data_IF_409092663589
#
_entry.id   IF_409092663589
#
_cell.length_a   1.000
_cell.length_b   1.000
_cell.length_c   1.000
_cell.angle_alpha   90.00
_cell.angle_beta   90.00
_cell.angle_gamma   90.00
#
_symmetry.space_group_name_H-M   'P 1'
#
loop_
_entity.id
_entity.type
_entity.pdbx_description
1 polymer ?
#
# COMPACT_ATOMS: atom_id res chain seq x y z
N UNK A 1 -2.19 1.56 3.48
CA UNK A 1 -1.61 1.72 1.56
C UNK A 1 -0.40 2.44 1.26
N UNK A 2 -0.23 3.13 1.70
CA UNK A 2 1.27 3.83 1.47
C UNK A 2 2.67 2.65 1.96
N UNK A 3 2.28 2.90 3.68
CA UNK A 3 3.08 1.09 4.51
C UNK A 3 3.37 0.88 3.70
N UNK A 4 2.24 -0.26 2.84
CA UNK A 4 1.98 -1.44 2.54
C UNK A 4 2.71 -1.63 1.12
N UNK A 5 2.64 -0.48 0.65
CA UNK A 5 4.26 -0.81 -0.90
C UNK A 5 5.21 -0.73 -0.03
N UNK A 6 5.56 0.22 0.70
CA UNK A 6 7.03 0.54 1.09
C UNK A 6 7.58 -0.55 1.92
N UNK A 7 6.89 -1.30 2.34
CA UNK A 7 7.07 -2.84 2.97
C UNK A 7 7.53 -3.49 1.64
N UNK A 8 6.70 -3.62 0.50
CA UNK A 8 6.80 -4.42 -0.36
C UNK A 8 7.95 -4.67 -1.15
N UNK A 9 8.31 -3.04 -1.66
CA UNK A 9 9.38 -2.72 -2.13
C UNK A 9 10.96 -2.89 -1.61
N UNK A 10 10.50 -2.82 -0.54
CA UNK A 10 11.79 -2.97 0.62
C UNK A 10 12.32 -4.63 0.39
N UNK A 11 11.14 -5.08 0.97
CA UNK A 11 11.55 -6.74 1.01
C UNK A 11 11.40 -7.29 -0.57
N UNK A 12 11.08 -7.22 -1.74
CA UNK A 12 11.69 -7.26 -3.26
C UNK A 12 13.22 -7.17 -3.59
N UNK A 13 13.37 -5.33 -2.86
CA UNK A 13 15.08 -4.72 -3.19
C UNK A 13 15.94 -6.18 -2.48
N UNK A 14 14.82 -6.24 -1.23
CA UNK A 14 15.97 -7.16 -0.45
C UNK A 14 16.32 -8.68 -0.93
N UNK A 15 15.32 -9.21 -1.32
CA UNK A 15 14.98 -10.49 -2.20
C UNK A 15 15.82 -10.48 -3.38
N UNK A 16 15.87 -9.69 -4.18
CA UNK A 16 16.28 -9.89 -5.39
C UNK A 16 17.00 -8.40 -6.55
N UNK A 17 17.66 -7.94 -5.52
CA UNK A 17 18.05 -6.55 -5.44
C UNK A 17 19.35 -6.89 -5.73
N UNK A 18 20.44 -7.92 -6.20
CA UNK A 18 21.53 -7.98 -7.15
C UNK A 18 21.45 -8.19 -8.61
N UNK A 19 20.25 -8.29 -8.95
CA UNK A 19 20.41 -8.20 -10.47
C UNK A 19 20.29 -6.80 -11.28
N UNK A 20 21.15 -6.14 -12.04
CA UNK A 20 20.84 -4.84 -11.95
C UNK A 20 19.24 -4.40 -12.80
N UNK A 21 19.00 -5.61 -13.54
CA UNK A 21 17.43 -5.80 -14.22
C UNK A 21 16.46 -5.41 -13.08
N UNK A 22 16.65 -6.15 -12.31
CA UNK A 22 15.72 -6.20 -10.93
C UNK A 22 15.50 -4.89 -10.36
N UNK A 23 17.21 -4.27 -9.63
CA UNK A 23 17.02 -2.93 -9.60
C UNK A 23 16.58 -2.06 -10.27
N UNK A 24 16.60 -2.41 -11.85
CA UNK A 24 15.94 -0.82 -12.23
C UNK A 24 14.56 -0.75 -12.55
N UNK A 25 13.50 -2.13 -12.37
CA UNK A 25 12.52 -2.43 -12.25
C UNK A 25 11.72 -2.07 -11.09
N UNK A 26 12.57 -2.13 -9.85
CA UNK A 26 12.16 -1.66 -8.55
C UNK A 26 12.11 -0.24 -8.91
N UNK A 27 13.17 0.22 -8.87
CA UNK A 27 13.36 1.85 -8.96
C UNK A 27 12.13 2.51 -9.86
N UNK A 28 11.62 1.78 -11.10
CA UNK A 28 10.26 2.29 -11.99
C UNK A 28 9.77 2.17 -11.48
N UNK A 29 9.39 1.02 -10.64
CA UNK A 29 8.11 0.73 -9.53
C UNK A 29 7.99 1.55 -8.79
N UNK A 30 8.94 2.02 -8.08
CA UNK A 30 8.80 2.82 -6.89
C UNK A 30 8.49 4.40 -6.91
N UNK A 31 8.77 4.94 -8.08
CA UNK A 31 8.97 6.17 -8.90
C UNK A 31 7.42 6.69 -9.17
N UNK A 32 6.94 5.20 -9.95
CA UNK A 32 5.51 4.89 -10.58
C UNK A 32 4.46 5.09 -9.18
N UNK A 33 5.21 4.28 -7.84
CA UNK A 33 4.12 5.02 -6.92
C UNK A 33 3.89 6.03 -6.33
N UNK A 34 5.08 6.66 -6.44
CA UNK A 34 5.54 7.72 -5.39
C UNK A 34 4.68 8.92 -6.29
N UNK A 35 4.70 8.70 -8.07
CA UNK A 35 3.46 10.00 -8.38
C UNK A 35 2.16 9.66 -8.05
N UNK A 36 1.61 7.99 -8.09
CA UNK A 36 0.32 7.23 -7.98
C UNK A 36 -0.07 8.54 -6.53
N UNK A 37 0.55 8.10 -5.56
CA UNK A 37 0.40 8.82 -3.95
C UNK A 37 0.78 10.00 -3.73
N UNK A 38 1.45 10.61 -4.85
CA UNK A 38 2.01 12.10 -4.25
C UNK A 38 0.74 12.92 -5.23
N UNK A 39 0.61 12.48 -6.60
CA UNK A 39 -0.23 13.11 -6.87
C UNK A 39 -1.82 12.87 -6.35
N UNK A 40 -2.37 11.63 -5.68
CA UNK A 40 -3.38 11.84 -4.98
C UNK A 40 -2.93 12.94 -3.65
N UNK A 41 -1.74 12.75 -3.15
CA UNK A 41 -1.96 13.68 -1.59
C UNK A 41 -2.13 15.37 -2.04
N UNK A 42 -1.53 15.68 -3.72
CA UNK A 42 -1.62 16.81 -3.78
C UNK A 42 -3.21 17.59 -4.16
N UNK A 43 -3.70 16.56 -5.02
CA UNK A 43 -5.02 16.57 -5.37
C UNK A 43 -5.89 16.88 -3.85
N UNK A 44 -5.78 15.93 -3.03
CA UNK A 44 -6.73 16.07 -1.73
C UNK A 44 -6.29 17.12 -0.63
N UNK A 45 -5.33 17.95 -0.98
CA UNK A 45 -4.64 19.45 -0.45
C UNK A 45 -5.10 20.63 -1.22
N UNK A 46 -5.57 20.03 -2.02
CA UNK A 46 -6.41 21.25 -3.61
C UNK A 46 -8.01 20.97 -3.18
N UNK A 47 -8.01 19.41 -2.62
CA UNK A 47 -10.41 19.42 -2.58
C UNK A 47 -10.44 20.95 -1.73
N UNK A 48 -11.55 21.49 -1.85
CA UNK A 48 -12.40 22.22 -1.58
C UNK A 48 -12.82 21.93 0.39
N UNK A 49 -13.30 22.99 0.57
CA UNK A 49 -14.20 22.25 1.95
C UNK A 49 -15.06 21.18 2.00
N UNK A 50 -14.81 19.91 2.04
CA UNK A 50 -15.15 18.73 2.00
C UNK A 50 -16.13 18.67 3.00
N UNK A 51 -17.24 18.29 3.22
CA UNK A 51 -18.09 18.01 4.14
C UNK A 51 -17.48 17.00 4.94
N UNK A 52 -17.55 17.34 6.53
CA UNK A 52 -16.69 15.92 7.22
C UNK A 52 -17.16 14.62 6.80
N UNK A 53 -16.40 13.60 6.83
CA UNK A 53 -16.99 12.25 6.78
C UNK A 53 -18.07 12.27 8.06
N UNK A 54 -18.81 11.37 7.67
CA UNK A 54 -19.91 10.77 8.71
C UNK A 54 -18.99 9.71 9.57
N UNK A 55 -18.00 9.02 8.95
CA UNK A 55 -16.78 7.89 9.90
C UNK A 55 -16.02 9.21 10.49
N UNK A 56 -15.58 10.36 10.45
CA UNK A 56 -15.13 11.45 11.05
C UNK A 56 -16.39 11.98 12.36
N UNK A 57 -16.67 12.04 11.87
CA UNK A 57 -18.07 12.52 12.97
C UNK A 57 -18.66 11.67 14.36
N UNK A 58 -17.92 10.36 13.61
CA UNK A 58 -18.39 8.74 14.73
C UNK A 58 -19.47 8.32 14.73
N UNK A 59 -20.02 8.77 12.96
CA UNK A 59 -21.64 7.95 12.71
C UNK A 59 -20.89 7.10 11.79
N UNK A 60 -21.96 5.77 12.01
CA UNK A 60 -21.83 5.14 11.15
C UNK A 60 -21.92 5.39 9.21
N UNK A 61 -21.04 4.82 8.52
CA UNK A 61 -21.42 4.91 7.40
C UNK A 61 -22.69 4.30 6.67
N UNK A 62 -23.57 4.89 6.36
CA UNK A 62 -24.23 4.21 5.72
C UNK A 62 -24.67 3.85 4.41
N UNK A 63 -24.21 2.28 3.61
CA UNK A 63 -23.82 1.84 2.73
C UNK A 63 -25.32 0.80 2.53
N UNK A 64 -25.59 0.22 1.23
CA UNK A 64 -26.83 0.07 0.49
C UNK A 64 -27.11 -1.50 1.17
N UNK A 65 -25.84 -1.93 2.13
CA UNK A 65 -26.02 -3.31 2.75
C UNK A 65 -26.03 -2.91 4.08
N UNK A 66 -26.32 -2.11 4.89
CA UNK A 66 -26.65 -1.70 6.19
C UNK A 66 -25.63 -0.48 6.82
N UNK A 67 -25.48 -0.11 8.41
CA UNK A 67 -24.64 0.75 9.02
C UNK A 67 -23.54 -0.29 8.81
N UNK A 68 -21.88 0.71 8.49
CA UNK A 68 -20.93 0.03 8.63
C UNK A 68 -19.79 0.90 9.63
N UNK A 69 -19.11 0.22 10.47
CA UNK A 69 -18.63 0.87 11.37
C UNK A 69 -16.80 1.10 10.34
N UNK A 70 -16.68 2.02 11.27
CA UNK A 70 -15.25 2.82 11.11
C UNK A 70 -14.17 1.78 10.92
N UNK A 71 -14.15 0.91 11.32
CA UNK A 71 -13.19 -0.22 11.46
C UNK A 71 -13.33 -1.12 10.46
N UNK A 72 -14.51 -1.63 10.22
CA UNK A 72 -15.00 -2.37 9.52
C UNK A 72 -14.59 -1.79 7.77
N UNK A 73 -14.81 -0.74 7.52
CA UNK A 73 -14.66 0.20 6.35
C UNK A 73 -12.93 0.41 6.10
N UNK A 74 -12.24 0.65 7.25
CA UNK A 74 -10.59 0.53 7.01
C UNK A 74 -9.88 -1.09 6.66
N UNK A 75 -10.80 -1.88 7.18
CA UNK A 75 -10.35 -2.88 7.01
C UNK A 75 -10.66 -3.35 5.25
N UNK A 76 -11.70 -3.46 4.79
CA UNK A 76 -11.96 -3.26 3.83
C UNK A 76 -10.90 -2.92 2.94
N UNK A 77 -10.50 -1.71 2.87
CA UNK A 77 -9.83 -0.71 2.07
C UNK A 77 -8.37 -1.62 2.17
N UNK A 78 -7.66 -1.50 3.51
CA UNK A 78 -6.33 -1.87 3.97
C UNK A 78 -5.91 -3.62 3.30
N UNK A 79 -7.64 -4.51 3.56
CA UNK A 79 -6.64 -5.73 2.81
C UNK A 79 -5.99 -6.49 1.88
N UNK A 80 -6.29 -5.34 0.69
CA UNK A 80 -5.66 -5.70 -0.35
C UNK A 80 -3.84 -4.87 -0.63
N UNK A 81 -3.68 -4.14 -0.15
CA UNK A 81 -2.42 -3.97 0.37
C UNK A 81 -1.68 -4.27 1.17
N UNK A 82 -2.47 -4.86 2.14
CA UNK A 82 -2.39 -5.78 3.67
C UNK A 82 -1.22 -7.31 2.72
N UNK A 83 -1.99 -7.88 2.18
CA UNK A 83 -2.23 -9.17 1.25
C UNK A 83 -0.55 -8.48 0.59
N UNK A 84 -0.41 -7.32 -0.30
CA UNK A 84 0.78 -7.13 -1.18
C UNK A 84 1.82 -7.04 -0.18
N UNK A 85 1.58 -6.36 0.63
CA UNK A 85 2.65 -6.35 1.88
C UNK A 85 3.04 -7.87 2.41
N UNK A 86 2.36 -8.68 2.77
CA UNK A 86 2.99 -10.13 3.17
C UNK A 86 3.23 -10.77 2.28
N UNK A 87 2.79 -10.83 1.07
CA UNK A 87 3.25 -11.35 0.01
C UNK A 87 4.93 -10.72 -0.75
N UNK A 88 5.44 -9.63 -0.42
CA UNK A 88 7.11 -9.18 -0.35
C UNK A 88 7.56 -10.11 0.76
N UNK A 89 6.85 -9.50 1.67
CA UNK A 89 7.81 -10.74 2.80
C UNK A 89 7.54 -11.80 2.69
N UNK A 90 7.02 -12.61 2.36
CA UNK A 90 6.93 -14.28 1.79
C UNK A 90 7.88 -14.15 0.94
N UNK A 91 8.22 -13.52 0.00
CA UNK A 91 9.19 -13.36 -1.22
C UNK A 91 10.50 -13.37 -0.16
N UNK A 92 10.80 -12.69 0.09
CA UNK A 92 11.78 -12.41 1.10
C UNK A 92 12.30 -13.65 1.84
N UNK A 93 11.77 -13.79 2.59
CA UNK A 93 11.43 -15.38 3.44
C UNK A 93 11.95 -16.87 2.64
N UNK A 94 11.54 -16.46 1.71
CA UNK A 94 11.50 -17.55 0.99
C UNK A 94 13.32 -17.52 0.37
N UNK A 95 13.55 -16.41 -0.43
CA UNK A 95 14.66 -15.81 -0.45
C UNK A 95 15.78 -15.69 0.60
N UNK A 96 15.83 -15.79 2.15
CA UNK A 96 16.64 -15.76 2.81
C UNK A 96 16.87 -17.57 2.86
N UNK A 97 15.84 -18.23 3.12
CA UNK A 97 15.97 -19.72 3.75
C UNK A 97 16.52 -20.58 2.56
N UNK A 98 16.27 -20.35 1.46
CA UNK A 98 16.78 -20.76 0.22
C UNK A 98 18.52 -20.30 -0.10
N UNK A 99 18.85 -18.99 0.65
CA UNK A 99 19.87 -19.01 0.04
C UNK A 99 20.39 -18.12 -1.04
N UNK A 100 19.67 -17.56 -1.56
CA UNK A 100 19.70 -17.62 -3.12
C UNK A 100 20.62 -15.86 -2.67
N UNK A 101 21.68 -15.83 -2.75
CA UNK A 101 22.89 -14.58 -2.93
C UNK A 101 22.62 -14.00 -3.74
N UNK A 102 22.03 -12.66 -3.94
CA UNK A 102 21.09 -11.93 -4.80
C UNK A 102 22.26 -11.09 -5.29
#
# INVERSE_FOLDING_TARGET
>A
MFACYAIFFLAIAAATGGSGHARFAIIISVLYAAVYFGVARIGARQAGPEDISPLDQGKMLDTFTGLMDKRAVYGQVLIVPLAVALFGLAILVITLSIGIDS
#
